data_IF_093074958760
#
_entry.id   IF_093074958760
#
_cell.length_a   1.000
_cell.length_b   1.000
_cell.length_c   1.000
_cell.angle_alpha   90.00
_cell.angle_beta   90.00
_cell.angle_gamma   90.00
#
_symmetry.space_group_name_H-M   'P 1'
#
loop_
_entity.id
_entity.type
_entity.pdbx_description
1 polymer ?
#
# COMPACT_ATOMS: atom_id res chain seq x y z
N UNK A 1 9.39 -9.56 -23.09
CA UNK A 1 9.49 -10.10 -24.46
C UNK A 1 8.65 -11.23 -24.75
N UNK A 2 8.43 -12.50 -24.26
CA UNK A 2 7.75 -13.56 -24.73
C UNK A 2 6.09 -13.44 -25.04
N UNK A 3 5.46 -12.42 -24.11
CA UNK A 3 4.25 -12.20 -24.01
C UNK A 3 3.95 -10.59 -25.19
N UNK A 4 4.73 -10.09 -25.63
CA UNK A 4 5.05 -8.95 -26.75
C UNK A 4 5.24 -9.49 -28.11
N UNK A 5 5.77 -10.91 -28.00
CA UNK A 5 6.03 -11.67 -29.34
C UNK A 5 4.56 -12.57 -29.75
N UNK A 6 4.02 -12.93 -28.42
CA UNK A 6 2.91 -13.56 -28.70
C UNK A 6 1.57 -12.79 -28.77
N UNK A 7 1.38 -11.67 -28.60
CA UNK A 7 0.50 -10.84 -29.19
C UNK A 7 0.88 -10.06 -30.55
N UNK A 8 1.99 -10.00 -30.95
CA UNK A 8 2.44 -9.41 -32.42
C UNK A 8 1.52 -11.24 -33.62
N UNK A 9 1.82 -12.07 -32.63
CA UNK A 9 1.27 -13.61 -33.17
C UNK A 9 0.37 -13.96 -33.14
N UNK A 10 -1.23 -13.00 -32.88
CA UNK A 10 -2.41 -13.08 -33.51
C UNK A 10 -2.72 -13.76 -32.00
N UNK A 11 -2.20 -13.79 -30.99
CA UNK A 11 -2.60 -13.82 -29.27
C UNK A 11 -2.90 -12.94 -28.77
N UNK A 12 -4.70 -13.06 -28.53
CA UNK A 12 -5.93 -12.49 -28.02
C UNK A 12 -5.99 -13.15 -26.35
N UNK A 13 -5.98 -12.22 -25.34
CA UNK A 13 -6.77 -13.07 -24.19
C UNK A 13 -8.31 -12.95 -24.28
N UNK A 14 -9.03 -12.71 -25.37
CA UNK A 14 -10.36 -13.29 -25.59
C UNK A 14 -10.72 -14.69 -25.58
N UNK A 15 -9.76 -15.32 -25.92
CA UNK A 15 -9.84 -16.66 -25.85
C UNK A 15 -8.72 -17.35 -25.13
N UNK A 16 -9.54 -18.51 -24.21
CA UNK A 16 -8.70 -19.68 -23.67
C UNK A 16 -8.14 -20.73 -24.37
N UNK A 17 -8.46 -20.79 -25.42
CA UNK A 17 -8.28 -22.19 -26.28
C UNK A 17 -8.10 -21.70 -27.60
N UNK A 18 -6.61 -22.59 -28.11
CA UNK A 18 -5.91 -22.34 -29.41
C UNK A 18 -5.69 -23.82 -29.96
N UNK A 19 -6.54 -23.70 -31.13
CA UNK A 19 -6.42 -24.92 -31.95
C UNK A 19 -5.30 -24.37 -33.17
N UNK A 20 -4.10 -25.37 -33.82
CA UNK A 20 -3.61 -25.28 -34.82
C UNK A 20 -3.62 -26.27 -35.40
N UNK A 21 -3.12 -26.63 -36.76
CA UNK A 21 -2.34 -27.93 -37.10
C UNK A 21 -1.19 -28.42 -37.12
N UNK A 22 -0.51 -29.66 -36.85
CA UNK A 22 0.60 -30.11 -36.38
C UNK A 22 0.99 -30.42 -37.96
N UNK A 23 2.57 -30.43 -38.05
CA UNK A 23 3.30 -30.88 -39.44
C UNK A 23 2.46 -31.80 -40.37
N UNK A 24 1.47 -33.00 -39.52
CA UNK A 24 0.82 -34.11 -39.92
C UNK A 24 -0.53 -33.98 -40.67
N UNK A 25 -0.74 -32.77 -40.41
CA UNK A 25 -2.49 -31.95 -40.28
C UNK A 25 -3.61 -32.65 -39.35
N UNK A 26 -3.09 -33.34 -38.03
CA UNK A 26 -3.41 -33.55 -37.18
C UNK A 26 -3.89 -32.33 -36.23
N UNK A 27 -5.48 -31.93 -35.90
CA UNK A 27 -5.45 -30.62 -35.12
C UNK A 27 -4.72 -31.19 -33.26
N UNK A 28 -3.95 -29.86 -33.23
CA UNK A 28 -3.76 -29.39 -31.89
C UNK A 28 -4.24 -28.61 -31.18
N UNK A 29 -5.00 -28.57 -29.80
CA UNK A 29 -5.61 -27.83 -29.28
C UNK A 29 -4.36 -27.36 -27.90
N UNK A 30 -4.14 -26.23 -27.77
CA UNK A 30 -3.38 -25.50 -26.46
C UNK A 30 -4.89 -25.05 -25.57
N UNK A 31 -4.95 -25.30 -24.79
CA UNK A 31 -5.56 -24.93 -23.48
C UNK A 31 -4.36 -23.61 -22.66
N UNK A 32 -4.64 -22.58 -22.59
CA UNK A 32 -3.97 -21.80 -21.28
C UNK A 32 -4.79 -21.75 -20.35
N UNK A 33 -3.34 -22.45 -19.11
CA UNK A 33 -3.41 -22.50 -18.20
C UNK A 33 -4.54 -21.46 -16.73
N UNK A 34 -4.30 -19.85 -17.47
CA UNK A 34 -4.51 -18.81 -17.03
C UNK A 34 -5.17 -17.99 -17.80
N UNK A 35 -6.14 -16.99 -17.32
CA UNK A 35 -7.32 -16.05 -18.23
C UNK A 35 -5.82 -14.28 -17.72
N UNK A 36 -6.24 -13.66 -18.38
CA UNK A 36 -5.67 -12.17 -18.23
C UNK A 36 -5.59 -11.41 -16.98
N UNK A 37 -6.83 -11.95 -16.10
CA UNK A 37 -6.78 -11.53 -15.21
C UNK A 37 -5.82 -12.36 -14.10
N UNK A 38 -5.82 -13.32 -13.97
CA UNK A 38 -5.44 -14.56 -12.92
C UNK A 38 -3.59 -13.90 -13.35
N UNK A 39 -2.73 -13.23 -14.42
CA UNK A 39 -1.98 -13.22 -15.31
C UNK A 39 -1.88 -11.88 -14.34
N UNK A 40 -2.82 -11.20 -14.44
CA UNK A 40 -2.24 -9.29 -14.02
C UNK A 40 -1.95 -9.53 -12.41
N UNK A 41 -2.77 -10.65 -11.86
CA UNK A 41 -2.68 -10.70 -10.45
C UNK A 41 -0.95 -11.06 -10.18
N UNK A 42 -0.82 -12.13 -10.74
CA UNK A 42 0.67 -12.76 -10.40
C UNK A 42 1.64 -11.89 -10.92
N UNK A 43 1.78 -11.00 -12.20
CA UNK A 43 2.46 -10.00 -12.40
C UNK A 43 2.45 -9.00 -11.12
N UNK A 44 1.22 -8.58 -10.54
CA UNK A 44 1.36 -7.31 -9.30
C UNK A 44 2.28 -8.39 -7.87
N UNK A 45 2.09 -9.04 -7.80
CA UNK A 45 2.86 -10.30 -6.63
C UNK A 45 3.91 -10.35 -6.95
N UNK A 46 4.32 -10.51 -8.42
CA UNK A 46 5.95 -10.79 -8.57
C UNK A 46 6.50 -9.47 -8.52
N UNK A 47 6.11 -8.02 -9.30
CA UNK A 47 6.47 -6.86 -8.72
C UNK A 47 6.74 -6.55 -7.05
N UNK A 48 6.06 -6.96 -6.31
CA UNK A 48 5.96 -7.16 -4.60
C UNK A 48 6.74 -8.21 -3.82
N UNK A 49 7.14 -8.54 -4.60
CA UNK A 49 8.62 -9.96 -4.23
C UNK A 49 9.95 -8.84 -4.17
N UNK A 50 10.77 -8.21 -5.18
CA UNK A 50 11.43 -6.89 -5.24
C UNK A 50 11.35 -5.73 -4.55
N UNK A 51 10.60 -5.40 -3.90
CA UNK A 51 10.26 -4.58 -3.29
C UNK A 51 10.65 -4.06 -1.92
N UNK A 52 12.12 -3.99 -1.44
CA UNK A 52 12.65 -4.06 -0.16
C UNK A 52 11.39 -3.46 1.19
N UNK A 53 10.73 -4.79 2.10
CA UNK A 53 10.02 -4.66 2.96
C UNK A 53 10.83 -3.95 4.19
N UNK A 54 10.76 -2.65 4.20
CA UNK A 54 10.96 -2.24 5.46
C UNK A 54 12.91 -1.68 5.25
N UNK A 55 13.31 -1.09 6.22
CA UNK A 55 14.69 -0.53 6.53
C UNK A 55 15.38 -1.47 6.70
N UNK A 56 16.43 -0.52 5.79
CA UNK A 56 18.14 -1.51 5.39
C UNK A 56 18.49 -2.30 6.48
N UNK A 57 18.51 -3.12 7.18
CA UNK A 57 19.18 -3.92 8.21
C UNK A 57 20.56 -4.62 7.39
N UNK A 58 21.72 -4.98 8.20
CA UNK A 58 22.89 -5.61 7.19
C UNK A 58 22.22 -6.79 6.69
N UNK A 59 22.57 -6.85 5.35
CA UNK A 59 21.73 -7.92 4.25
C UNK A 59 22.46 -9.38 4.84
N UNK A 60 21.02 -10.12 5.07
CA UNK A 60 21.39 -11.85 5.81
C UNK A 60 21.95 -12.28 4.56
N UNK A 61 23.30 -12.65 4.39
CA UNK A 61 23.95 -13.74 3.11
C UNK A 61 23.28 -14.93 3.00
N UNK A 62 21.91 -15.30 3.27
CA UNK A 62 20.95 -16.43 2.83
C UNK A 62 20.05 -16.23 2.08
N UNK A 63 19.92 -14.83 1.68
CA UNK A 63 18.99 -14.68 0.84
C UNK A 63 19.32 -15.01 -0.67
N UNK A 64 18.53 -16.29 -1.29
CA UNK A 64 18.23 -16.50 -2.11
C UNK A 64 18.19 -15.67 -3.43
N UNK A 65 19.36 -15.13 -4.22
CA UNK A 65 19.00 -13.67 -4.87
C UNK A 65 18.25 -12.80 -5.21
N UNK A 66 19.11 -11.97 -5.34
CA UNK A 66 18.16 -10.48 -5.86
C UNK A 66 17.84 -10.47 -7.06
N UNK A 67 16.43 -10.87 -7.20
CA UNK A 67 15.31 -10.56 -8.11
C UNK A 67 15.22 -9.55 -8.71
N UNK A 68 15.95 -8.82 -9.23
CA UNK A 68 15.53 -7.61 -10.02
C UNK A 68 14.38 -7.68 -10.86
N UNK A 69 13.13 -7.01 -10.55
CA UNK A 69 11.89 -7.35 -11.35
C UNK A 69 11.94 -6.71 -12.25
N UNK A 70 12.29 -6.84 -13.46
CA UNK A 70 12.19 -6.62 -14.65
C UNK A 70 10.97 -6.98 -15.57
N UNK A 71 9.93 -6.44 -15.15
CA UNK A 71 8.87 -6.52 -15.74
C UNK A 71 8.57 -5.12 -16.97
N UNK A 72 9.37 -5.32 -18.18
CA UNK A 72 8.96 -3.81 -18.52
C UNK A 72 7.29 -3.34 -18.45
N UNK A 73 7.42 -2.08 -18.06
CA UNK A 73 5.76 -1.31 -17.78
C UNK A 73 4.69 -2.07 -17.99
N UNK A 74 4.04 -3.39 -18.01
CA UNK A 74 2.76 -4.03 -17.81
C UNK A 74 1.95 -2.91 -16.68
N UNK A 75 1.09 -1.67 -17.66
CA UNK A 75 0.28 -0.66 -17.31
C UNK A 75 -0.90 -1.57 -16.83
N UNK A 76 -0.37 -2.72 -15.50
CA UNK A 76 -1.78 -3.33 -15.41
C UNK A 76 -2.86 -2.29 -13.92
N UNK A 77 -2.78 -1.28 -14.12
CA UNK A 77 -3.37 -0.36 -13.53
C UNK A 77 -4.96 0.26 -14.21
N UNK A 78 -4.84 0.38 -15.65
CA UNK A 78 -5.91 0.80 -15.67
C UNK A 78 -7.31 0.34 -16.41
N UNK A 79 -7.02 -1.87 -17.12
CA UNK A 79 -8.10 -2.27 -17.31
C UNK A 79 -9.14 -2.65 -16.14
N UNK A 80 -8.31 -3.22 -14.92
CA UNK A 80 -8.84 -3.37 -13.70
C UNK A 80 -10.07 -2.43 -12.77
N UNK A 81 -9.37 -0.97 -13.32
CA UNK A 81 -10.48 0.44 -12.81
C UNK A 81 -11.84 0.14 -13.03
N UNK A 82 -12.16 -0.09 -14.56
CA UNK A 82 -13.62 0.26 -14.43
C UNK A 82 -14.42 -0.94 -13.99
N UNK A 83 -13.99 -2.05 -14.20
CA UNK A 83 -14.81 -3.37 -13.37
C UNK A 83 -14.91 -3.41 -12.31
N UNK A 84 -13.52 -3.06 -11.31
CA UNK A 84 -13.64 -2.54 -10.04
C UNK A 84 -14.92 -1.85 -9.57
N UNK A 85 -14.86 -0.46 -10.22
CA UNK A 85 -15.54 0.91 -9.88
C UNK A 85 -17.16 0.11 -10.00
N UNK A 86 -17.37 -0.31 -11.31
CA UNK A 86 -18.92 -0.59 -11.58
C UNK A 86 -19.35 -2.03 -10.56
N UNK A 87 -18.33 -2.43 -10.34
CA UNK A 87 -19.14 -3.44 -8.88
C UNK A 87 -19.05 -2.80 -7.90
N UNK A 88 -18.25 -1.73 -7.47
CA UNK A 88 -18.34 -1.00 -6.26
C UNK A 88 -19.88 0.00 -6.52
N UNK A 89 -20.15 0.37 -7.43
CA UNK A 89 -21.56 1.33 -7.77
C UNK A 89 -22.73 0.18 -8.13
N UNK A 90 -22.33 -0.79 -8.33
CA UNK A 90 -23.35 -2.31 -7.76
C UNK A 90 -23.77 -2.00 -6.66
N UNK A 91 -22.50 -2.25 -5.57
CA UNK A 91 -22.62 -2.13 -4.50
C UNK A 91 -23.32 -1.45 -3.18
N UNK A 92 -22.72 -0.08 -4.12
CA UNK A 92 -23.46 0.87 -3.27
C UNK A 92 -25.59 1.21 -3.85
N UNK A 93 -25.53 0.98 -4.80
CA UNK A 93 -27.02 0.76 -5.10
C UNK A 93 -28.15 -0.36 -4.31
N UNK A 94 -26.98 -1.27 -4.43
CA UNK A 94 -27.99 -2.39 -3.46
C UNK A 94 -27.97 -1.90 -2.33
N UNK A 95 -26.84 -1.31 -1.40
CA UNK A 95 -27.09 -1.25 -0.08
C UNK A 95 -28.57 -0.07 -0.16
N UNK A 96 -28.34 1.10 -0.91
CA UNK A 96 -29.52 1.98 -0.57
C UNK A 96 -30.71 1.59 -0.94
N UNK A 97 -31.11 0.18 -1.83
CA UNK A 97 -32.31 -0.71 -1.75
C UNK A 97 -32.70 -1.32 -0.55
N UNK A 98 -31.74 -1.49 0.79
CA UNK A 98 -32.23 -2.17 1.97
C UNK A 98 -32.03 -3.88 1.44
N UNK A 99 -31.19 -3.94 0.40
CA UNK A 99 -31.54 -5.48 -0.27
C UNK A 99 -29.99 -6.64 0.61
N UNK A 100 -30.01 -6.60 1.92
CA UNK A 100 -29.05 -7.13 2.11
C UNK A 100 -28.28 -8.47 1.77
N UNK A 101 -29.33 -9.15 1.24
CA UNK A 101 -28.52 -10.36 0.89
C UNK A 101 -28.13 -10.17 -0.08
N UNK A 102 -28.69 -9.52 -1.22
CA UNK A 102 -28.32 -9.06 -2.45
C UNK A 102 -27.16 -8.36 -2.65
N UNK A 103 -26.80 -7.11 -2.08
CA UNK A 103 -26.12 -6.20 -1.22
C UNK A 103 -24.59 -7.00 -0.77
N UNK A 104 -24.86 -8.20 -0.06
CA UNK A 104 -23.95 -8.54 0.79
C UNK A 104 -22.94 -9.68 -0.55
N UNK A 105 -24.37 -10.47 -1.54
CA UNK A 105 -23.45 -10.83 -2.54
C UNK A 105 -22.57 -10.31 -3.91
N UNK A 106 -22.94 -9.00 -4.02
CA UNK A 106 -22.60 -7.77 -4.63
C UNK A 106 -20.98 -7.01 -4.08
N UNK A 107 -21.11 -7.44 -2.92
CA UNK A 107 -19.97 -7.23 -1.83
C UNK A 107 -18.69 -8.18 -1.28
N UNK A 108 -19.29 -9.08 -1.70
CA UNK A 108 -18.38 -10.51 -2.02
C UNK A 108 -17.62 -10.40 -3.44
N UNK A 109 -18.65 -9.68 -4.51
CA UNK A 109 -18.43 -9.73 -6.05
C UNK A 109 -17.03 -8.57 -5.88
N UNK A 110 -16.75 -7.50 -5.20
CA UNK A 110 -16.61 -6.14 -5.20
C UNK A 110 -15.09 -6.95 -4.21
N UNK A 111 -14.85 -7.75 -3.19
CA UNK A 111 -13.76 -7.96 -2.65
C UNK A 111 -12.43 -8.67 -2.82
N UNK A 112 -13.23 -9.55 -3.84
CA UNK A 112 -12.74 -10.20 -5.21
C UNK A 112 -11.38 -9.67 -5.71
N UNK A 113 -11.90 -8.72 -5.97
CA UNK A 113 -11.52 -7.33 -6.66
C UNK A 113 -10.17 -7.07 -6.37
N UNK A 114 -10.10 -6.64 -5.22
CA UNK A 114 -9.19 -6.44 -4.74
C UNK A 114 -7.76 -6.71 -4.30
N UNK A 115 -7.85 -8.09 -5.32
CA UNK A 115 -6.34 -8.99 -5.46
C UNK A 115 -5.82 -8.09 -6.49
N UNK A 116 -6.03 -7.14 -7.56
CA UNK A 116 -5.45 -6.67 -8.38
C UNK A 116 -4.91 -5.08 -8.16
N UNK A 117 -5.25 -5.19 -6.82
CA UNK A 117 -4.49 -3.49 -6.04
C UNK A 117 -3.06 -4.28 -5.17
N UNK A 118 -2.43 -3.49 -5.33
CA UNK A 118 -1.30 -3.31 -4.22
C UNK A 118 -1.81 -3.45 -2.98
N UNK A 119 -0.80 -4.57 -2.39
CA UNK A 119 -0.64 -4.49 -0.82
C UNK A 119 -1.37 -3.70 -0.19
N UNK A 120 -0.70 -2.42 -0.37
CA UNK A 120 -1.17 -0.91 0.99
C UNK A 120 -2.40 -0.90 0.79
N UNK A 121 -2.89 -0.63 -0.72
CA UNK A 121 -3.81 -0.51 -1.22
C UNK A 121 -5.21 -1.21 -0.55
N UNK A 122 -5.10 -2.31 -0.91
CA UNK A 122 -5.60 -3.71 -0.04
C UNK A 122 -5.69 -3.51 1.28
N UNK A 123 -5.10 -3.05 1.99
CA UNK A 123 -5.39 -2.65 3.36
C UNK A 123 -6.42 -1.68 3.69
N UNK A 124 -5.78 -0.34 2.88
CA UNK A 124 -6.75 0.32 2.82
C UNK A 124 -8.76 0.24 2.53
N UNK A 125 -8.43 -0.49 1.30
CA UNK A 125 -10.11 -1.09 0.75
C UNK A 125 -10.97 -1.78 1.40
N UNK A 126 -9.43 -2.76 2.26
CA UNK A 126 -10.47 -3.61 3.65
C UNK A 126 -11.14 -2.83 4.57
N UNK A 127 -10.38 -1.83 4.92
CA UNK A 127 -10.80 -1.14 5.98
C UNK A 127 -11.87 -0.28 5.91
N UNK A 128 -11.94 -0.31 4.53
CA UNK A 128 -13.36 1.42 3.67
C UNK A 128 -14.41 0.42 3.55
N UNK A 129 -14.49 -0.88 3.63
CA UNK A 129 -14.92 -2.08 2.80
C UNK A 129 -15.95 -2.55 4.30
N UNK A 130 -15.07 -2.35 5.34
CA UNK A 130 -15.66 -2.87 7.05
C UNK A 130 -16.11 -1.79 7.33
N UNK A 131 -15.90 -0.62 6.98
CA UNK A 131 -16.52 0.53 7.74
C UNK A 131 -17.82 0.97 7.00
N UNK A 132 -18.01 0.68 5.81
CA UNK A 132 -19.28 0.12 5.62
C UNK A 132 -20.34 -0.59 6.06
N UNK A 133 -19.72 -1.66 5.87
CA UNK A 133 -20.55 -2.88 6.62
C UNK A 133 -21.07 -2.62 7.98
N UNK A 134 -20.17 -1.74 9.04
CA UNK A 134 -20.79 -1.85 10.32
C UNK A 134 -21.56 -0.49 10.26
N UNK A 135 -22.13 0.17 9.22
CA UNK A 135 -22.74 1.99 9.06
C UNK A 135 -21.55 3.03 9.73
N UNK A 136 -20.42 2.62 9.86
CA UNK A 136 -19.78 3.88 10.37
C UNK A 136 -19.40 4.53 9.01
N UNK A 137 -19.72 4.24 8.07
CA UNK A 137 -19.20 4.94 6.43
C UNK A 137 -20.69 5.10 5.42
N UNK A 138 -20.44 5.94 4.74
CA UNK A 138 -21.79 6.02 3.88
C UNK A 138 -20.94 6.71 2.53
N UNK A 139 -21.34 5.92 1.63
CA UNK A 139 -20.42 6.40 0.18
C UNK A 139 -21.36 7.60 -0.65
N UNK A 140 -20.84 8.38 -0.56
CA UNK A 140 -21.00 9.15 -1.57
C UNK A 140 -21.08 9.22 -3.19
N UNK A 141 -22.31 9.55 -3.94
CA UNK A 141 -22.35 9.63 -4.97
C UNK A 141 -21.22 9.94 -6.09
N UNK A 142 -20.53 9.39 -7.11
CA UNK A 142 -20.25 10.22 -7.90
C UNK A 142 -18.64 10.12 -7.52
N UNK A 143 -18.11 9.47 -6.31
CA UNK A 143 -16.83 9.29 -5.89
C UNK A 143 -16.35 7.58 -6.36
N UNK A 144 -15.49 7.77 -6.77
CA UNK A 144 -14.77 6.08 -7.28
C UNK A 144 -14.80 4.71 -5.96
N UNK A 145 -14.23 4.09 -6.11
CA UNK A 145 -13.55 3.41 -4.86
C UNK A 145 -12.02 3.44 -4.69
N UNK A 146 -11.65 4.06 -5.52
CA UNK A 146 -9.98 4.93 -5.61
C UNK A 146 -10.20 5.96 -5.10
N UNK A 147 -11.15 6.75 -4.85
CA UNK A 147 -10.93 7.96 -4.07
C UNK A 147 -10.73 7.61 -2.81
N UNK A 148 -12.02 6.62 -2.43
CA UNK A 148 -11.90 6.55 -0.84
C UNK A 148 -10.78 5.87 -0.51
N UNK A 149 -10.43 4.54 -1.66
CA UNK A 149 -9.12 4.40 -1.00
C UNK A 149 -7.78 5.65 -0.79
N UNK A 150 -8.24 6.27 -1.52
CA UNK A 150 -6.57 7.41 -1.40
C UNK A 150 -7.14 8.40 -0.31
N UNK A 151 -8.57 8.70 -0.02
CA UNK A 151 -8.83 9.24 1.25
C UNK A 151 -8.61 8.75 2.72
N UNK A 152 -8.61 7.22 2.55
CA UNK A 152 -8.00 6.43 3.69
C UNK A 152 -6.68 6.54 4.15
N UNK A 153 -6.28 6.15 2.60
CA UNK A 153 -4.50 6.14 2.96
C UNK A 153 -3.96 7.82 3.21
N UNK A 154 -4.54 8.61 2.55
CA UNK A 154 -4.04 9.84 3.55
C UNK A 154 -3.91 10.19 4.90
N UNK A 155 -5.66 9.80 5.59
CA UNK A 155 -5.90 10.24 6.40
C UNK A 155 -5.03 9.10 7.45
N UNK A 156 -4.52 8.03 6.92
CA UNK A 156 -4.07 6.85 7.51
C UNK A 156 -2.39 7.90 7.91
N UNK A 157 -1.84 8.37 6.80
CA UNK A 157 -0.53 8.55 6.36
C UNK A 157 -0.45 10.00 7.73
N UNK A 158 -2.02 10.80 7.61
CA UNK A 158 -1.57 12.32 8.30
C UNK A 158 -1.88 11.88 9.92
N UNK A 159 -2.35 11.16 9.84
CA UNK A 159 -2.84 10.53 12.01
C UNK A 159 -1.38 9.60 11.94
N UNK A 160 -0.86 9.15 11.68
CA UNK A 160 1.00 8.82 11.59
C UNK A 160 1.88 9.60 11.69
N UNK A 161 1.59 10.45 10.85
CA UNK A 161 2.07 12.30 10.93
C UNK A 161 2.02 12.90 12.39
N UNK A 162 0.70 12.93 12.73
CA UNK A 162 0.28 13.47 13.55
C UNK A 162 0.56 13.07 15.43
N UNK A 163 0.98 11.53 15.06
CA UNK A 163 0.88 11.02 16.38
C UNK A 163 2.28 10.89 16.71
N UNK A 164 3.41 10.93 15.45
CA UNK A 164 4.81 11.56 15.58
C UNK A 164 5.04 12.31 16.13
N UNK A 165 4.50 13.51 15.90
CA UNK A 165 4.17 15.24 16.34
C UNK A 165 4.18 14.78 17.57
N UNK A 166 3.03 14.79 18.02
CA UNK A 166 2.54 14.67 19.42
C UNK A 166 3.35 13.94 20.60
N UNK A 167 4.02 12.88 19.68
CA UNK A 167 4.76 11.89 21.39
C UNK A 167 5.82 12.45 20.82
N UNK A 168 6.48 12.89 20.09
CA UNK A 168 7.90 13.41 20.30
C UNK A 168 7.68 14.42 20.55
N UNK A 169 6.75 15.37 20.35
CA UNK A 169 6.51 17.22 20.55
C UNK A 169 7.15 17.74 19.85
N UNK A 170 7.42 17.75 18.58
CA UNK A 170 7.99 17.98 17.54
C UNK A 170 6.79 19.45 16.59
N UNK A 171 7.64 20.21 15.21
CA UNK A 171 6.61 20.73 14.62
C UNK A 171 5.82 20.05 13.51
N UNK A 172 4.53 19.40 14.02
CA UNK A 172 4.04 18.79 13.05
C UNK A 172 3.77 19.54 11.36
N UNK A 173 3.83 20.91 11.34
CA UNK A 173 3.78 21.16 10.03
C UNK A 173 5.30 20.96 9.17
N UNK A 174 6.20 21.33 9.52
CA UNK A 174 7.29 21.20 9.43
C UNK A 174 7.89 19.31 9.20
N UNK A 175 7.57 18.68 10.02
CA UNK A 175 7.14 17.27 9.46
C UNK A 175 6.44 17.08 8.47
N UNK A 176 5.40 17.29 8.14
CA UNK A 176 4.71 17.04 6.98
C UNK A 176 5.22 17.33 5.95
N UNK A 177 5.85 18.99 6.07
CA UNK A 177 6.70 19.66 4.60
C UNK A 177 7.61 18.86 4.41
N UNK A 178 8.56 17.78 5.36
CA UNK A 178 9.60 17.30 4.62
C UNK A 178 9.02 16.02 4.14
N UNK A 179 8.08 15.25 4.43
CA UNK A 179 7.68 14.00 4.45
C UNK A 179 6.59 13.68 2.96
N UNK A 180 6.42 15.54 2.38
CA UNK A 180 5.57 15.41 1.45
C UNK A 180 6.56 16.29 -0.39
N UNK A 181 7.68 15.90 0.90
CA UNK A 181 8.89 16.35 -0.41
C UNK A 181 9.71 15.66 -0.93
N UNK A 182 9.57 13.83 -0.70
CA UNK A 182 10.32 12.66 -1.30
C UNK A 182 11.45 12.69 -0.65
N UNK A 183 12.05 12.92 0.26
CA UNK A 183 13.44 13.24 0.59
C UNK A 183 14.00 11.50 0.73
N UNK A 184 15.24 11.61 0.11
CA UNK A 184 16.36 10.57 0.70
C UNK A 184 16.82 10.82 1.36
N UNK A 185 17.84 9.92 1.66
CA UNK A 185 19.28 9.37 2.95
C UNK A 185 20.36 10.74 2.64
N UNK A 186 20.20 11.17 1.31
CA UNK A 186 21.24 12.22 0.97
C UNK A 186 20.55 13.46 1.43
N UNK A 187 19.16 13.85 0.93
CA UNK A 187 18.72 15.37 1.15
C UNK A 187 17.99 15.64 2.30
N UNK A 188 17.44 14.90 3.23
CA UNK A 188 16.96 14.98 4.42
C UNK A 188 16.91 16.01 4.60
N UNK A 189 18.28 16.41 4.52
CA UNK A 189 18.59 17.63 5.98
C UNK A 189 19.19 18.84 4.27
N UNK A 190 18.39 18.93 3.74
CA UNK A 190 19.13 19.76 2.87
C UNK A 190 18.09 21.04 3.03
N UNK A 191 19.31 22.14 3.25
CA UNK A 191 18.95 23.87 3.72
C UNK A 191 18.49 23.52 5.65
N UNK A 192 18.99 22.52 5.99
CA UNK A 192 19.13 22.23 7.29
C UNK A 192 17.47 22.07 7.84
N UNK A 193 16.53 21.67 7.15
CA UNK A 193 15.44 21.17 7.56
C UNK A 193 15.40 20.48 8.71
N UNK A 194 15.21 19.54 8.18
CA UNK A 194 16.06 18.57 9.33
C UNK A 194 16.04 18.64 10.69
N UNK A 195 17.71 19.16 10.73
CA UNK A 195 18.20 20.21 11.67
C UNK A 195 17.07 20.66 12.59
N UNK A 196 16.55 21.65 11.67
CA UNK A 196 15.34 22.79 12.45
C UNK A 196 14.15 22.15 13.20
N UNK A 197 14.01 20.50 12.61
CA UNK A 197 12.74 20.46 13.05
C UNK A 197 13.09 19.08 14.02
N UNK A 198 13.80 18.29 14.06
CA UNK A 198 14.63 17.47 15.55
C UNK A 198 15.22 18.67 16.65
N UNK A 199 15.94 19.90 16.43
CA UNK A 199 15.95 20.62 17.36
C UNK A 199 14.70 21.14 18.44
N UNK A 200 13.76 21.03 17.70
CA UNK A 200 12.26 21.55 18.01
C UNK A 200 11.64 20.23 19.08
N UNK A 201 11.81 19.13 19.06
CA UNK A 201 11.14 18.36 20.27
C UNK A 201 11.19 18.76 21.79
N UNK A 202 10.40 18.12 22.36
CA UNK A 202 9.96 18.18 23.60
C UNK A 202 11.13 16.99 24.43
N UNK A 203 11.54 17.80 25.08
CA UNK A 203 12.68 16.84 25.68
C UNK A 203 12.05 15.83 26.82
N UNK A 204 10.69 16.44 27.62
CA UNK A 204 9.70 15.55 28.42
C UNK A 204 9.43 14.44 27.76
N UNK A 205 8.44 14.75 26.85
CA UNK A 205 7.38 14.18 26.02
C UNK A 205 8.57 12.97 25.91
N UNK A 206 9.22 13.21 24.64
CA UNK A 206 10.42 12.30 24.51
C UNK A 206 11.01 11.43 24.98
N UNK A 207 11.45 11.94 26.22
CA UNK A 207 11.70 11.00 27.35
C UNK A 207 10.96 9.94 27.82
N UNK A 208 10.08 10.62 27.96
CA UNK A 208 8.91 9.41 28.76
C UNK A 208 8.16 8.38 27.61
N UNK A 209 8.32 9.20 26.22
CA UNK A 209 8.14 7.63 25.41
C UNK A 209 9.47 7.04 25.20
N UNK A 210 10.43 7.17 25.57
CA UNK A 210 11.66 6.26 25.45
C UNK A 210 11.92 5.90 26.32
N UNK A 211 11.31 5.91 27.93
CA UNK A 211 11.18 5.01 29.02
C UNK A 211 10.11 4.33 28.84
N UNK A 212 9.06 4.56 28.52
CA UNK A 212 7.99 3.57 28.34
C UNK A 212 8.42 2.61 27.40
N UNK A 213 8.88 2.47 26.21
CA UNK A 213 9.20 2.13 25.04
C UNK A 213 10.12 0.88 25.91
N UNK A 214 11.43 1.17 26.20
CA UNK A 214 12.13 0.61 27.17
C UNK A 214 12.04 0.08 28.69
N UNK A 215 11.36 0.55 29.04
CA UNK A 215 11.16 0.20 30.47
C UNK A 215 12.20 0.17 31.94
N UNK A 216 12.64 1.19 30.90
CA UNK A 216 13.89 1.80 32.07
C UNK A 216 13.92 3.46 32.03
N UNK A 217 14.58 4.32 32.91
CA UNK A 217 15.02 5.55 32.92
C UNK A 217 15.82 6.10 32.01
N UNK A 218 15.69 7.58 31.45
CA UNK A 218 17.21 7.83 30.95
C UNK A 218 17.46 8.63 31.27
N UNK A 219 18.65 9.06 30.73
CA UNK A 219 19.10 10.59 31.14
C UNK A 219 18.75 11.63 30.08
N UNK A 220 19.22 12.90 29.84
CA UNK A 220 18.64 13.80 29.44
C UNK A 220 19.79 13.56 28.09
N UNK A 221 21.09 13.34 28.00
CA UNK A 221 21.78 13.16 26.95
C UNK A 221 21.94 11.67 26.42
N UNK A 222 20.79 10.55 26.82
CA UNK A 222 20.65 10.17 25.68
C UNK A 222 19.09 10.04 24.82
N UNK A 223 18.09 10.97 24.91
CA UNK A 223 17.08 11.11 24.36
C UNK A 223 17.22 11.42 22.90
N UNK A 224 18.18 12.65 22.63
CA UNK A 224 17.98 13.11 21.68
C UNK A 224 18.85 12.24 20.73
N UNK A 225 20.00 11.64 20.45
CA UNK A 225 20.01 10.09 19.56
C UNK A 225 19.20 9.17 19.37
N UNK A 226 18.22 8.85 20.14
CA UNK A 226 17.02 8.16 19.97
C UNK A 226 15.62 9.55 18.89
N UNK A 227 15.65 10.10 19.68
CA UNK A 227 14.59 11.07 18.97
C UNK A 227 15.13 11.54 17.32
N UNK A 228 16.58 11.55 17.45
CA UNK A 228 17.07 11.68 15.79
C UNK A 228 16.70 10.47 15.14
N UNK A 229 17.39 9.48 15.53
CA UNK A 229 16.88 7.95 14.87
C UNK A 229 15.65 7.55 14.74
N UNK A 230 14.88 8.00 15.14
CA UNK A 230 13.67 7.46 15.34
C UNK A 230 12.86 8.06 14.23
N UNK A 231 13.02 9.58 14.36
CA UNK A 231 12.82 10.78 13.22
C UNK A 231 12.79 10.28 11.85
N UNK A 232 14.55 10.37 11.82
CA UNK A 232 15.01 10.19 10.30
C UNK A 232 13.85 8.60 9.86
N UNK A 233 14.53 7.75 10.65
CA UNK A 233 14.23 6.10 10.20
C UNK A 233 12.63 6.71 9.56
N UNK A 234 10.88 7.14 10.57
CA UNK A 234 10.22 7.54 10.43
C UNK A 234 9.82 8.31 8.82
N UNK A 235 10.85 9.12 8.40
CA UNK A 235 10.62 9.79 7.28
C UNK A 235 10.68 8.96 6.20
N UNK A 236 11.69 8.82 6.30
CA UNK A 236 12.50 7.85 5.49
C UNK A 236 11.78 6.74 5.06
N UNK A 237 11.05 6.05 5.83
CA UNK A 237 10.13 4.58 6.00
C UNK A 237 8.68 5.15 5.25
N UNK A 238 8.64 6.71 5.26
CA UNK A 238 7.57 7.25 4.53
C UNK A 238 6.21 6.98 5.62
N UNK A 239 6.65 6.89 7.43
CA UNK A 239 5.67 6.83 7.95
C UNK A 239 5.56 5.54 8.49
N UNK A 240 5.27 5.26 9.99
CA UNK A 240 4.88 4.06 9.99
C UNK A 240 3.97 4.16 11.49
N UNK A 241 2.83 3.29 12.32
CA UNK A 241 2.30 3.25 13.27
C UNK A 241 3.41 3.81 14.35
N UNK A 242 3.69 4.69 15.92
CA UNK A 242 4.14 4.42 16.73
C UNK A 242 3.17 3.81 17.54
N UNK A 243 3.89 2.69 18.61
CA UNK A 243 3.41 2.36 19.72
C UNK A 243 2.84 3.98 20.69
N UNK A 244 2.10 3.89 21.20
CA UNK A 244 1.54 5.14 22.14
C UNK A 244 1.47 4.92 23.58
N UNK A 245 2.29 5.12 24.88
CA UNK A 245 2.21 4.67 25.98
C UNK A 245 0.71 4.51 26.33
N UNK A 246 -0.71 3.85 26.59
CA UNK A 246 -1.29 3.82 26.91
C UNK A 246 -2.62 3.21 26.08
N UNK A 247 -2.51 2.73 25.61
CA UNK A 247 -3.92 2.39 24.23
C UNK A 247 -3.83 0.73 23.72
N UNK A 248 -3.29 0.29 24.96
CA UNK A 248 -3.71 -1.40 24.65
C UNK A 248 -4.11 -1.60 26.05
N UNK A 249 -5.88 -1.64 26.05
CA UNK A 249 -6.95 -1.53 26.29
C UNK A 249 -8.03 -2.16 25.50
#
# INVERSE_FOLDING_TARGET
MFLDAALIQDFTWKRLEYTFKDENGNPLTIKLALDEKIYKILVQRYKELSAPVGPVGPVDPDLPYDLDGYLMTIDTASIDADYMNARFEKYKKLLQQGNSDAAKAAEDELHKTFATLSKEDQKFANIFLHDIQRGDFVPEDGKTLRDYITEYRTRAKNDQIHRCAFILGIDEEKLRRIMSSGVTKENINDYGRYDDLVSGYDKQKAKSYFEFLEGKKLIPPQVYPKVNNQLRDFILSGGYDLNIPGTDA
#
